data_IF_602259092143
#
_entry.id   IF_602259092143
#
_cell.length_a   1.000
_cell.length_b   1.000
_cell.length_c   1.000
_cell.angle_alpha   90.00
_cell.angle_beta   90.00
_cell.angle_gamma   90.00
#
_symmetry.space_group_name_H-M   'P 1'
#
loop_
_entity.id
_entity.type
_entity.pdbx_description
1 polymer ?
#
# COMPACT_ATOMS: atom_id res chain seq x y z
N UNK A 1 28.31 40.76 -37.49
CA UNK A 1 28.69 41.75 -35.91
C UNK A 1 28.11 40.49 -35.09
N UNK A 2 29.21 39.90 -34.87
CA UNK A 2 28.86 38.97 -33.60
C UNK A 2 28.81 39.28 -32.03
N UNK A 3 26.98 39.57 -31.29
CA UNK A 3 27.24 39.74 -29.93
C UNK A 3 27.43 38.52 -29.27
N UNK A 4 28.68 38.45 -28.67
CA UNK A 4 29.00 37.48 -27.53
C UNK A 4 28.25 37.91 -26.21
N UNK A 5 27.07 37.27 -25.74
CA UNK A 5 26.57 37.33 -24.39
C UNK A 5 27.51 36.12 -23.57
N UNK A 6 27.84 36.73 -22.16
CA UNK A 6 28.82 36.97 -21.48
C UNK A 6 28.04 35.90 -20.37
N UNK A 7 28.45 34.55 -20.45
CA UNK A 7 27.62 33.55 -18.83
C UNK A 7 27.64 34.68 -17.61
N UNK A 8 26.88 35.24 -16.76
CA UNK A 8 26.40 35.62 -15.71
C UNK A 8 27.01 34.58 -14.75
N UNK A 9 28.10 34.37 -14.46
CA UNK A 9 28.48 33.37 -12.97
C UNK A 9 28.28 34.23 -11.97
N UNK A 10 27.12 33.89 -11.07
CA UNK A 10 26.67 34.56 -9.58
C UNK A 10 27.63 33.15 -9.11
N UNK A 11 29.05 33.66 -8.82
CA UNK A 11 29.86 32.95 -7.56
C UNK A 11 28.95 32.86 -6.09
N UNK A 12 28.50 31.68 -5.95
CA UNK A 12 27.99 31.43 -4.67
C UNK A 12 29.10 31.18 -3.44
N UNK A 13 28.89 32.43 -2.58
CA UNK A 13 29.43 32.51 -1.46
C UNK A 13 28.91 31.14 -0.59
N UNK A 14 30.31 30.29 -0.33
CA UNK A 14 30.39 29.15 0.90
C UNK A 14 29.21 27.85 1.03
N UNK A 15 29.89 27.36 0.10
CA UNK A 15 30.39 25.63 0.59
C UNK A 15 29.06 25.35 1.76
N UNK A 16 28.17 24.69 1.02
CA UNK A 16 26.34 23.91 1.08
C UNK A 16 25.90 23.33 0.48
N UNK A 17 26.69 22.38 -0.13
CA UNK A 17 25.90 21.31 -0.94
C UNK A 17 25.36 20.38 0.51
N UNK A 18 23.88 20.58 0.74
CA UNK A 18 23.22 19.98 2.05
C UNK A 18 22.70 19.05 1.22
N UNK A 19 23.36 17.90 2.54
CA UNK A 19 22.79 16.35 1.64
C UNK A 19 21.05 16.73 0.91
N UNK A 20 21.03 16.33 -0.51
CA UNK A 20 19.78 16.65 -0.46
C UNK A 20 19.63 15.20 -1.17
N UNK A 21 18.27 14.94 -1.54
CA UNK A 21 17.88 13.34 -1.41
C UNK A 21 18.71 12.46 -2.69
N UNK A 22 18.93 13.17 -3.83
CA UNK A 22 20.27 12.83 -4.66
C UNK A 22 21.34 12.28 -4.42
N UNK A 23 22.53 13.52 -3.50
CA UNK A 23 23.41 12.71 -2.48
C UNK A 23 23.12 11.58 -1.96
N UNK A 24 22.33 11.47 -0.66
CA UNK A 24 21.69 10.59 -0.43
C UNK A 24 21.46 8.90 -1.22
N UNK A 25 20.68 9.07 -2.23
CA UNK A 25 20.73 7.99 -3.31
C UNK A 25 21.68 7.13 -3.88
N UNK A 26 22.52 8.26 -4.44
CA UNK A 26 23.82 8.18 -4.63
C UNK A 26 24.71 7.86 -4.40
N UNK A 27 24.72 8.01 -2.52
CA UNK A 27 25.48 6.68 -2.23
C UNK A 27 24.68 5.77 -1.67
N UNK A 28 23.45 5.44 -1.40
CA UNK A 28 22.78 4.43 -1.18
C UNK A 28 22.88 3.61 -2.32
N UNK A 29 22.93 4.08 -3.52
CA UNK A 29 23.46 2.96 -4.84
C UNK A 29 24.92 2.35 -4.94
N UNK A 30 25.72 3.12 -4.05
CA UNK A 30 27.62 2.57 -3.67
C UNK A 30 27.40 1.56 -3.21
N UNK A 31 28.16 0.12 -3.74
CA UNK A 31 28.35 -1.05 -2.50
C UNK A 31 29.50 -0.35 -1.55
N UNK A 32 30.06 -0.02 -2.09
CA UNK A 32 30.68 0.72 -0.54
C UNK A 32 30.21 1.04 0.54
N UNK A 33 29.02 2.08 0.39
CA UNK A 33 27.89 2.24 1.31
C UNK A 33 27.79 1.22 2.84
N UNK A 34 27.79 -0.04 1.76
CA UNK A 34 27.29 -1.07 3.38
C UNK A 34 28.70 -1.70 3.59
N UNK A 35 28.24 -2.30 4.96
CA UNK A 35 29.18 -3.02 5.58
C UNK A 35 29.41 -4.70 4.85
N UNK A 36 28.13 -4.76 4.17
CA UNK A 36 28.51 -6.27 3.90
C UNK A 36 28.70 -6.44 2.65
N UNK A 37 29.89 -6.86 1.95
CA UNK A 37 31.07 -7.04 1.04
C UNK A 37 30.56 -6.38 -0.18
N UNK A 38 31.09 -7.37 -1.42
CA UNK A 38 31.23 -6.62 -2.66
C UNK A 38 29.92 -6.81 -3.65
N UNK A 39 28.76 -7.02 -3.36
CA UNK A 39 27.81 -7.06 -3.64
C UNK A 39 27.18 -6.41 -4.52
N UNK A 40 26.66 -6.70 -5.73
CA UNK A 40 25.09 -5.22 -6.58
C UNK A 40 23.86 -4.85 -5.69
N UNK A 41 24.70 -3.72 -5.62
CA UNK A 41 23.12 -3.20 -5.57
C UNK A 41 22.39 -2.74 -6.36
N UNK A 42 21.28 -3.03 -5.82
CA UNK A 42 19.69 -2.91 -6.81
C UNK A 42 18.75 -2.30 -6.23
N UNK A 43 18.68 -0.94 -7.18
CA UNK A 43 18.17 0.67 -6.21
C UNK A 43 16.59 0.30 -6.79
N UNK A 44 15.72 0.48 -6.67
CA UNK A 44 14.15 0.23 -7.15
C UNK A 44 13.33 1.53 -6.28
N UNK A 45 12.97 2.38 -7.25
CA UNK A 45 12.17 3.47 -7.00
C UNK A 45 11.10 3.01 -6.65
N UNK A 46 9.90 3.45 -5.73
CA UNK A 46 8.47 3.68 -5.73
C UNK A 46 7.99 4.92 -5.75
N UNK A 47 6.76 4.86 -5.24
CA UNK A 47 6.02 6.79 -5.39
C UNK A 47 6.57 7.35 -4.21
N UNK A 48 6.53 7.02 -2.99
CA UNK A 48 7.37 7.43 -1.69
C UNK A 48 8.60 7.11 -1.43
N UNK A 49 9.16 5.72 -1.81
CA UNK A 49 10.61 5.38 -1.20
C UNK A 49 11.71 5.15 -2.39
N UNK A 50 13.00 4.94 -1.70
CA UNK A 50 13.44 4.47 -2.37
C UNK A 50 14.45 2.70 -1.99
N UNK A 51 14.16 1.75 -2.89
CA UNK A 51 14.30 0.46 -1.86
C UNK A 51 15.73 0.02 -2.76
N UNK A 52 16.58 -0.07 -1.47
CA UNK A 52 17.72 -0.69 -2.13
C UNK A 52 18.34 -2.44 -1.03
N UNK A 53 18.46 -3.25 -2.46
CA UNK A 53 18.60 -4.46 -2.26
C UNK A 53 20.04 -4.81 -1.88
N UNK A 54 20.62 -5.49 -1.13
CA UNK A 54 21.94 -5.54 -0.95
C UNK A 54 22.36 -6.95 -0.06
N UNK A 55 22.39 -7.37 -1.16
CA UNK A 55 22.14 -9.16 -0.31
C UNK A 55 21.25 -9.62 -0.39
N UNK A 56 21.49 -10.12 1.59
CA UNK A 56 20.34 -10.46 2.03
C UNK A 56 19.50 -9.33 2.92
N UNK A 57 20.15 -8.25 2.83
CA UNK A 57 19.30 -7.48 3.22
C UNK A 57 18.26 -5.86 2.38
N UNK A 58 17.84 -4.88 2.73
CA UNK A 58 17.01 -4.40 1.73
C UNK A 58 16.97 -2.88 2.89
N UNK A 59 17.10 -1.91 2.37
CA UNK A 59 17.20 -0.63 3.32
C UNK A 59 16.27 -0.05 2.20
N UNK A 60 15.43 0.81 3.23
CA UNK A 60 14.22 1.65 2.64
C UNK A 60 14.19 3.05 2.70
N UNK A 61 14.54 3.72 1.88
CA UNK A 61 14.63 5.32 2.06
C UNK A 61 13.59 6.04 1.91
N UNK A 62 12.79 6.48 2.72
CA UNK A 62 11.68 7.44 2.50
C UNK A 62 11.42 8.79 1.71
N UNK A 63 11.08 9.32 1.11
CA UNK A 63 10.85 10.72 -0.04
C UNK A 63 10.66 11.64 0.60
N UNK A 64 11.31 12.87 0.60
CA UNK A 64 10.48 14.20 1.12
C UNK A 64 9.47 14.27 0.46
N UNK A 65 8.35 13.74 0.41
CA UNK A 65 7.10 14.28 -0.45
C UNK A 65 6.44 14.36 0.45
N UNK A 66 5.20 15.66 -0.20
CA UNK A 66 4.16 16.01 0.99
C UNK A 66 3.15 15.14 -0.35
N UNK A 67 1.80 14.54 0.22
CA UNK A 67 0.58 14.06 -0.50
C UNK A 67 -0.64 14.90 0.17
N UNK A 68 -1.84 14.55 -0.53
CA UNK A 68 -3.00 14.96 0.41
C UNK A 68 -3.54 13.52 2.08
N UNK A 69 -2.62 12.79 1.89
CA UNK A 69 -2.69 11.98 2.76
C UNK A 69 -1.77 11.30 3.99
N UNK A 70 -0.50 12.49 3.10
CA UNK A 70 0.98 11.96 3.79
C UNK A 70 1.46 12.93 3.66
N UNK A 71 2.77 13.55 4.99
CA UNK A 71 3.93 14.39 4.85
C UNK A 71 5.60 13.93 5.25
N UNK A 72 6.17 13.69 4.67
CA UNK A 72 7.54 13.22 4.92
C UNK A 72 8.08 14.14 4.80
N UNK A 73 7.87 15.48 4.75
CA UNK A 73 8.83 16.42 4.68
C UNK A 73 9.80 16.79 5.83
N UNK A 74 9.31 16.24 6.61
CA UNK A 74 10.27 16.54 8.10
C UNK A 74 11.28 15.21 8.33
N UNK A 75 11.90 15.42 8.91
CA UNK A 75 13.45 14.47 9.01
C UNK A 75 12.44 13.23 9.99
N UNK A 76 11.99 14.45 11.00
CA UNK A 76 10.78 13.95 12.11
C UNK A 76 9.83 12.64 11.74
N UNK A 77 9.12 13.56 10.81
CA UNK A 77 8.11 12.55 10.46
C UNK A 77 8.29 11.29 9.29
N UNK A 78 9.59 11.35 8.65
CA UNK A 78 10.69 10.03 8.16
C UNK A 78 10.95 9.35 9.17
N UNK A 79 11.43 9.74 10.32
CA UNK A 79 11.91 8.89 11.40
C UNK A 79 10.82 8.30 12.33
N UNK A 80 9.56 9.38 12.31
CA UNK A 80 8.91 8.75 13.31
C UNK A 80 7.65 7.19 12.19
N UNK A 81 7.82 7.21 10.78
CA UNK A 81 6.93 6.38 10.02
C UNK A 81 8.18 5.37 9.53
N UNK A 82 9.16 5.60 9.89
CA UNK A 82 10.10 4.41 9.92
C UNK A 82 10.02 3.11 10.65
N UNK A 83 10.03 3.72 12.11
CA UNK A 83 9.29 3.03 13.46
C UNK A 83 7.94 2.50 12.90
N UNK A 84 7.17 3.47 12.89
CA UNK A 84 5.54 2.84 12.63
C UNK A 84 5.83 1.65 11.48
N UNK A 85 6.50 1.85 10.46
CA UNK A 85 6.69 0.68 10.01
C UNK A 85 7.27 -0.57 9.94
N UNK A 86 8.15 -0.29 10.90
CA UNK A 86 8.51 -1.93 11.96
C UNK A 86 7.78 -2.00 13.10
N UNK A 87 7.25 -1.26 13.35
CA UNK A 87 6.20 -1.76 14.70
C UNK A 87 5.09 -2.76 13.75
N UNK A 88 4.26 -1.92 12.76
CA UNK A 88 3.01 -2.46 12.12
C UNK A 88 3.80 -4.26 11.16
N UNK A 89 4.42 -4.10 10.64
CA UNK A 89 4.76 -5.43 10.12
C UNK A 89 5.54 -6.33 11.09
N UNK A 90 6.14 -6.02 12.41
CA UNK A 90 5.99 -7.36 12.95
C UNK A 90 5.56 -8.16 13.30
N UNK A 91 4.02 -7.87 13.25
CA UNK A 91 2.93 -8.35 13.47
C UNK A 91 2.61 -9.77 12.60
N UNK A 92 3.20 -9.27 11.31
CA UNK A 92 2.59 -10.49 9.91
C UNK A 92 4.34 -10.91 9.69
N UNK A 93 5.44 -10.15 9.60
CA UNK A 93 6.48 -10.28 9.18
C UNK A 93 7.84 -10.97 10.32
N UNK A 94 7.53 -11.85 11.53
CA UNK A 94 8.50 -11.31 12.26
C UNK A 94 9.55 -11.93 11.56
N UNK A 95 11.02 -11.37 12.59
CA UNK A 95 12.20 -11.14 11.81
C UNK A 95 12.50 -10.84 10.16
N UNK A 96 11.49 -10.35 9.61
CA UNK A 96 11.64 -9.50 8.61
C UNK A 96 12.29 -7.76 8.58
N UNK A 97 11.27 -7.27 9.95
CA UNK A 97 12.27 -5.98 9.75
C UNK A 97 13.23 -5.90 11.06
N UNK A 98 14.00 -5.25 10.39
CA UNK A 98 15.33 -5.48 11.30
C UNK A 98 15.51 -4.29 12.27
N UNK A 99 14.64 -3.50 11.68
CA UNK A 99 15.31 -1.82 12.84
C UNK A 99 15.27 -0.74 11.80
N UNK A 100 15.82 0.56 12.52
CA UNK A 100 15.70 1.72 11.84
C UNK A 100 17.31 2.10 11.87
N UNK A 101 17.65 2.30 10.41
CA UNK A 101 19.37 2.71 10.69
C UNK A 101 19.24 4.31 10.47
N UNK A 102 20.10 5.28 10.51
CA UNK A 102 20.28 6.68 10.77
C UNK A 102 21.26 6.70 9.33
N UNK A 103 20.75 7.15 8.54
CA UNK A 103 21.79 7.88 7.34
C UNK A 103 22.62 9.39 8.06
N UNK A 104 23.67 9.33 8.35
CA UNK A 104 24.62 10.49 8.99
C UNK A 104 25.08 11.10 8.48
N UNK A 105 25.92 12.16 7.86
CA UNK A 105 26.15 13.49 7.34
C UNK A 105 27.75 13.87 8.51
N UNK A 106 29.05 13.55 8.17
CA UNK A 106 29.79 14.41 9.36
C UNK A 106 31.41 14.28 7.91
N UNK A 107 31.99 14.95 7.89
CA UNK A 107 32.72 15.60 7.45
C UNK A 107 33.04 15.34 5.64
N UNK A 108 32.21 15.66 5.55
CA UNK A 108 31.92 15.38 4.15
C UNK A 108 31.18 14.34 3.68
N UNK A 109 31.46 13.27 4.28
CA UNK A 109 30.84 12.10 3.57
C UNK A 109 29.75 11.44 4.75
N UNK A 110 28.67 10.45 3.93
CA UNK A 110 27.92 9.79 4.72
C UNK A 110 28.23 8.09 5.47
N UNK A 111 27.48 8.34 6.13
CA UNK A 111 27.35 6.87 7.17
C UNK A 111 26.34 6.43 7.32
N UNK A 112 26.22 4.92 7.94
CA UNK A 112 24.93 4.33 7.78
C UNK A 112 25.57 3.65 9.51
N UNK A 113 24.67 4.28 10.08
CA UNK A 113 25.00 3.92 11.97
C UNK A 113 23.63 3.28 12.37
N UNK A 114 23.69 1.69 12.97
CA UNK A 114 22.41 0.90 13.34
C UNK A 114 21.72 1.99 14.51
N UNK A 115 20.39 2.35 14.62
CA UNK A 115 20.12 2.93 16.23
C UNK A 115 20.22 2.87 17.01
N UNK A 116 20.83 1.82 17.41
CA UNK A 116 21.37 1.32 18.76
C UNK A 116 22.57 1.84 19.04
N UNK A 117 23.47 2.60 18.07
CA UNK A 117 24.99 2.91 18.01
C UNK A 117 24.81 4.86 18.13
N UNK A 118 23.69 5.05 18.20
CA UNK A 118 23.44 7.00 18.52
C UNK A 118 23.39 6.90 19.85
N UNK A 119 23.90 8.28 20.22
CA UNK A 119 24.32 8.89 19.40
C UNK A 119 25.56 8.97 19.04
N UNK A 120 26.31 8.83 17.65
CA UNK A 120 27.21 8.86 16.95
C UNK A 120 27.99 10.20 16.36
N UNK A 121 29.28 10.33 16.19
CA UNK A 121 29.39 11.98 15.61
C UNK A 121 29.15 12.82 14.49
N UNK A 122 28.40 11.75 13.85
CA UNK A 122 27.90 12.39 12.52
C UNK A 122 26.36 12.85 12.96
N UNK A 123 25.84 13.93 11.74
CA UNK A 123 24.50 14.99 12.08
C UNK A 123 23.41 13.73 11.49
N UNK A 124 22.51 13.22 11.77
CA UNK A 124 21.44 12.03 11.25
C UNK A 124 20.63 12.77 10.16
N UNK A 125 20.66 12.54 8.94
CA UNK A 125 19.78 13.67 7.57
C UNK A 125 19.09 12.80 6.97
N UNK A 126 18.66 11.47 7.55
CA UNK A 126 17.93 10.97 7.14
C UNK A 126 17.57 9.51 7.73
N UNK A 127 16.43 8.98 7.71
CA UNK A 127 16.65 7.32 8.44
C UNK A 127 16.00 5.99 7.37
N UNK A 128 16.51 5.48 7.68
CA UNK A 128 16.24 3.75 6.60
C UNK A 128 15.14 3.08 7.70
N UNK A 129 14.43 2.15 7.16
CA UNK A 129 14.07 0.68 7.54
C UNK A 129 14.58 -0.08 7.28
N UNK A 130 15.88 -1.09 7.72
CA UNK A 130 16.24 -2.02 7.65
C UNK A 130 15.70 -3.18 7.49
N UNK A 131 15.65 -4.72 6.67
CA UNK A 131 15.00 -5.67 6.75
C UNK A 131 15.83 -6.19 6.08
N UNK A 132 15.50 -8.11 6.04
CA UNK A 132 15.58 -9.14 5.74
C UNK A 132 15.43 -8.78 4.25
N UNK A 133 15.80 -9.51 3.15
CA UNK A 133 15.20 -9.88 2.12
C UNK A 133 14.75 -10.44 1.53
N UNK A 134 13.46 -10.77 1.25
CA UNK A 134 12.51 -12.34 1.24
C UNK A 134 13.02 -12.60 -0.03
N UNK A 135 12.83 -13.98 -0.54
CA UNK A 135 12.62 -14.42 -1.72
C UNK A 135 11.53 -14.46 -2.50
N UNK A 136 12.03 -13.52 -4.02
CA UNK A 136 11.19 -13.08 -5.03
C UNK A 136 10.57 -14.30 -5.26
N UNK A 137 10.72 -15.61 -5.69
CA UNK A 137 10.09 -16.61 -6.27
C UNK A 137 8.61 -17.27 -5.17
N UNK A 138 8.92 -16.62 -3.73
CA UNK A 138 7.89 -16.82 -3.10
C UNK A 138 6.68 -15.91 -2.60
N UNK A 139 6.95 -15.14 -3.57
CA UNK A 139 5.83 -13.89 -3.19
C UNK A 139 4.75 -14.19 -4.40
N UNK A 140 3.45 -13.72 -3.82
CA UNK A 140 2.10 -14.17 -4.31
C UNK A 140 1.91 -13.99 -5.15
N UNK A 141 2.47 -12.44 -5.93
CA UNK A 141 2.50 -12.20 -7.23
C UNK A 141 3.01 -13.09 -8.52
N UNK A 142 4.35 -13.49 -7.94
CA UNK A 142 5.44 -13.93 -8.96
C UNK A 142 4.53 -15.69 -8.65
N UNK A 143 4.36 -16.21 -7.75
CA UNK A 143 3.39 -17.56 -7.88
C UNK A 143 2.54 -17.71 -9.24
N UNK A 144 1.67 -16.55 -9.05
CA UNK A 144 0.30 -15.78 -9.66
C UNK A 144 1.13 -16.28 -11.00
N UNK A 145 2.01 -15.26 -11.11
CA UNK A 145 1.86 -14.81 -12.83
C UNK A 145 2.98 -16.40 -13.24
N UNK A 146 3.57 -17.33 -12.72
CA UNK A 146 4.59 -18.48 -13.16
C UNK A 146 3.85 -19.88 -13.01
N UNK A 147 2.38 -19.84 -12.25
CA UNK A 147 1.18 -20.20 -12.46
C UNK A 147 1.58 -21.53 -11.97
N UNK A 148 2.21 -21.35 -10.34
CA UNK A 148 2.74 -22.39 -9.34
C UNK A 148 2.22 -22.02 -8.40
N UNK A 149 1.06 -21.32 -8.27
CA UNK A 149 0.48 -20.99 -6.85
C UNK A 149 -0.66 -22.30 -6.36
N UNK A 150 -0.43 -23.07 -5.13
CA UNK A 150 -0.89 -23.81 -4.74
C UNK A 150 -2.35 -23.73 -3.66
N UNK A 151 -3.10 -24.51 -3.89
CA UNK A 151 -4.56 -23.64 -2.73
C UNK A 151 -3.99 -24.07 -1.42
N UNK A 152 -2.89 -25.01 -0.91
CA UNK A 152 -2.39 -25.74 0.14
C UNK A 152 -1.64 -24.10 1.04
N UNK A 153 -1.27 -23.00 0.39
CA UNK A 153 -0.49 -21.80 0.41
C UNK A 153 -1.22 -20.80 0.67
N UNK A 154 -2.62 -20.97 0.21
CA UNK A 154 -3.38 -19.71 0.33
C UNK A 154 -4.25 -20.51 1.71
N UNK A 155 -4.45 -21.83 1.82
CA UNK A 155 -5.17 -22.00 3.52
C UNK A 155 -4.09 -21.90 4.59
N UNK A 156 -2.51 -22.05 3.72
CA UNK A 156 -1.76 -21.32 5.02
C UNK A 156 -1.57 -19.91 5.35
N UNK A 157 -1.85 -19.39 4.16
CA UNK A 157 -2.00 -17.93 4.41
C UNK A 157 -3.16 -17.07 5.13
N UNK A 158 -4.95 -17.79 4.82
CA UNK A 158 -5.83 -17.48 5.21
C UNK A 158 -5.86 -18.22 7.00
N UNK A 159 -4.87 -18.60 7.61
CA UNK A 159 -4.48 -19.07 8.95
C UNK A 159 -3.91 -18.14 9.55
N UNK A 160 -2.73 -17.56 9.13
CA UNK A 160 -1.65 -16.48 9.70
C UNK A 160 -3.20 -15.48 9.27
N UNK A 161 -3.50 -15.07 8.60
CA UNK A 161 -4.51 -13.55 8.66
C UNK A 161 -5.43 -13.90 9.93
N UNK A 162 -6.31 -15.09 9.84
CA UNK A 162 -7.35 -15.33 10.46
C UNK A 162 -7.00 -14.89 12.51
N UNK A 163 -5.53 -15.73 12.02
CA UNK A 163 -5.49 -15.80 13.72
C UNK A 163 -4.39 -13.99 14.16
N UNK A 164 -4.28 -13.19 13.05
CA UNK A 164 -4.00 -11.65 13.25
C UNK A 164 -4.67 -11.48 13.54
N UNK A 165 -6.01 -11.21 12.88
CA UNK A 165 -7.30 -10.53 12.70
C UNK A 165 -8.23 -10.94 14.06
N UNK A 166 -7.92 -12.34 14.62
CA UNK A 166 -8.71 -12.66 16.27
C UNK A 166 -7.99 -12.24 16.70
N UNK A 167 -6.31 -11.81 16.92
CA UNK A 167 -5.99 -11.55 17.90
C UNK A 167 -5.97 -9.52 18.11
N UNK A 168 -6.26 -8.87 16.79
CA UNK A 168 -5.88 -7.52 16.46
C UNK A 168 -6.71 -6.92 17.19
N UNK A 169 -6.53 -5.69 17.71
CA UNK A 169 -8.10 -5.06 18.66
C UNK A 169 -8.80 -4.63 18.06
N UNK A 170 -10.10 -4.77 18.68
CA UNK A 170 -11.36 -4.52 18.09
C UNK A 170 -11.64 -2.83 18.20
N UNK A 171 -12.14 -2.59 17.09
CA UNK A 171 -11.93 -0.70 16.82
C UNK A 171 -13.52 -0.47 17.08
N UNK A 172 -13.85 -0.03 17.95
CA UNK A 172 -15.33 0.66 18.49
C UNK A 172 -15.46 2.39 17.80
N UNK A 173 -16.19 2.01 17.05
CA UNK A 173 -16.70 2.98 15.68
C UNK A 173 -18.38 2.88 15.81
N UNK A 174 -18.83 4.18 15.88
CA UNK A 174 -20.74 4.72 15.55
C UNK A 174 -20.95 4.03 14.30
N UNK A 175 -21.97 3.68 13.70
CA UNK A 175 -22.61 3.37 12.79
C UNK A 175 -22.53 4.47 12.12
N UNK A 176 -22.65 5.92 12.18
CA UNK A 176 -22.44 6.77 11.18
C UNK A 176 -21.17 6.92 10.96
N UNK A 177 -19.78 7.31 12.05
CA UNK A 177 -18.62 7.43 11.59
C UNK A 177 -18.07 6.47 10.74
N UNK A 178 -18.62 4.83 10.65
CA UNK A 178 -18.40 4.19 9.59
C UNK A 178 -18.98 4.19 8.28
N UNK A 179 -20.07 4.99 8.35
CA UNK A 179 -20.94 4.99 6.86
C UNK A 179 -20.17 6.43 6.69
N UNK A 180 -20.03 7.33 7.36
CA UNK A 180 -19.35 8.80 6.96
C UNK A 180 -17.78 7.96 6.15
N UNK A 181 -17.34 7.04 6.16
CA UNK A 181 -16.15 6.78 5.65
C UNK A 181 -16.00 6.39 4.05
N UNK A 182 -17.07 5.63 4.10
CA UNK A 182 -17.37 5.46 2.43
C UNK A 182 -17.90 6.19 1.93
N UNK A 183 -18.73 7.06 2.55
CA UNK A 183 -19.42 8.38 1.79
C UNK A 183 -18.40 9.43 0.90
N UNK A 184 -17.23 9.45 2.31
CA UNK A 184 -16.12 10.16 1.70
C UNK A 184 -15.23 9.78 0.90
N UNK A 185 -14.88 8.54 0.74
CA UNK A 185 -14.15 7.77 0.10
C UNK A 185 -14.46 7.86 -1.07
N UNK A 186 -16.31 7.77 -1.50
CA UNK A 186 -16.87 7.96 -2.55
C UNK A 186 -17.19 9.36 -3.33
N UNK A 187 -17.50 10.63 -2.43
CA UNK A 187 -17.03 11.24 -3.16
C UNK A 187 -15.76 12.25 -3.40
N UNK A 188 -14.58 11.30 -2.61
CA UNK A 188 -13.41 11.52 -3.64
C UNK A 188 -13.32 10.49 -5.04
N UNK A 189 -13.61 9.72 -5.17
CA UNK A 189 -13.95 8.81 -5.71
C UNK A 189 -14.57 9.35 -7.16
N UNK A 190 -15.75 9.65 -7.07
CA UNK A 190 -16.47 10.70 -7.91
C UNK A 190 -15.64 11.64 -8.61
N UNK A 191 -15.42 12.49 -7.60
CA UNK A 191 -14.37 13.98 -7.64
C UNK A 191 -13.38 13.35 -9.04
N UNK A 192 -12.61 12.94 -8.68
CA UNK A 192 -11.44 12.51 -9.16
C UNK A 192 -11.21 11.92 -10.58
N UNK A 193 -12.23 10.20 -10.65
CA UNK A 193 -12.29 9.59 -11.31
C UNK A 193 -13.76 10.29 -12.55
N UNK A 194 -14.60 11.18 -12.19
CA UNK A 194 -15.29 11.53 -13.54
C UNK A 194 -14.66 13.38 -13.70
N UNK A 195 -13.35 13.83 -13.71
CA UNK A 195 -13.29 14.84 -13.65
C UNK A 195 -12.67 15.16 -15.33
N UNK A 196 -13.34 15.62 -16.06
CA UNK A 196 -12.71 15.69 -17.36
C UNK A 196 -11.20 15.70 -17.77
N UNK A 197 -10.70 14.84 -18.91
CA UNK A 197 -9.17 14.81 -19.27
C UNK A 197 -8.71 13.57 -18.46
N UNK A 198 -9.56 12.31 -17.82
CA UNK A 198 -8.92 11.14 -17.77
C UNK A 198 -10.19 10.25 -18.49
N UNK A 199 -10.79 10.49 -18.84
CA UNK A 199 -11.99 9.70 -20.03
C UNK A 199 -11.72 8.11 -19.64
N UNK A 200 -12.68 7.87 -18.18
CA UNK A 200 -12.73 6.31 -18.01
C UNK A 200 -13.87 6.39 -18.40
N UNK A 201 -14.25 5.74 -19.48
CA UNK A 201 -15.60 4.31 -19.58
C UNK A 201 -16.33 3.94 -18.65
N UNK A 202 -17.14 3.96 -18.28
CA UNK A 202 -18.20 3.59 -17.37
C UNK A 202 -18.01 3.72 -15.62
N UNK A 203 -17.08 4.95 -15.76
CA UNK A 203 -16.87 5.22 -14.18
C UNK A 203 -18.19 5.56 -13.56
N UNK A 204 -18.95 6.80 -14.34
CA UNK A 204 -20.26 7.12 -13.65
C UNK A 204 -21.32 5.80 -13.47
N UNK A 205 -21.25 5.30 -14.27
CA UNK A 205 -22.17 3.82 -14.13
C UNK A 205 -21.75 2.85 -13.02
N UNK A 206 -20.32 2.85 -12.62
CA UNK A 206 -19.63 1.98 -11.69
C UNK A 206 -20.11 2.93 -10.12
N UNK A 207 -19.75 3.98 -9.99
CA UNK A 207 -20.47 4.92 -8.73
C UNK A 207 -21.84 5.37 -8.16
N UNK A 208 -22.34 5.00 -9.42
CA UNK A 208 -24.17 5.13 -9.34
C UNK A 208 -24.50 3.87 -8.68
N UNK A 209 -23.98 2.92 -9.44
CA UNK A 209 -24.38 1.46 -8.99
C UNK A 209 -23.94 1.33 -7.18
N UNK A 210 -22.62 1.70 -7.15
CA UNK A 210 -21.71 1.83 -5.99
C UNK A 210 -22.98 2.68 -4.50
N UNK A 211 -23.40 3.74 -4.92
CA UNK A 211 -24.09 4.56 -4.30
C UNK A 211 -25.58 4.09 -4.17
N UNK A 212 -25.94 3.18 -5.55
CA UNK A 212 -27.25 2.26 -4.45
C UNK A 212 -26.95 0.99 -3.94
N UNK A 213 -26.00 0.45 -3.86
CA UNK A 213 -25.53 -0.39 -3.06
C UNK A 213 -25.52 0.11 -1.71
N UNK A 214 -24.24 1.24 -1.76
CA UNK A 214 -24.20 1.74 -0.35
C UNK A 214 -25.80 2.15 0.31
N UNK A 215 -26.50 2.99 -0.38
CA UNK A 215 -27.87 3.35 0.51
C UNK A 215 -28.78 1.79 0.94
N UNK A 216 -28.46 0.94 -0.12
CA UNK A 216 -29.39 -0.08 0.41
C UNK A 216 -28.39 -0.94 1.47
N UNK A 217 -27.20 -1.12 1.84
CA UNK A 217 -26.59 -1.76 2.87
C UNK A 217 -25.92 -1.16 3.84
N UNK A 218 -26.31 0.02 3.67
CA UNK A 218 -26.27 1.34 4.85
C UNK A 218 -26.06 0.63 6.41
N UNK A 219 -27.66 0.14 6.34
CA UNK A 219 -27.93 -1.15 7.80
C UNK A 219 -26.97 -1.72 8.26
N UNK A 220 -26.57 -2.66 6.59
CA UNK A 220 -25.72 -4.11 7.43
C UNK A 220 -24.14 -3.35 7.84
N UNK A 221 -23.94 -2.67 7.26
CA UNK A 221 -22.59 -1.83 7.35
C UNK A 221 -22.34 -1.29 8.49
N UNK A 222 -23.52 -0.34 9.25
CA UNK A 222 -23.54 0.25 10.29
C UNK A 222 -23.70 -1.25 11.51
N UNK A 223 -24.07 -2.07 10.66
CA UNK A 223 -24.48 -3.85 11.73
C UNK A 223 -22.57 -4.13 12.19
N UNK A 224 -22.13 -3.90 11.38
CA UNK A 224 -20.71 -4.50 11.11
C UNK A 224 -19.78 -3.41 12.29
N UNK A 225 -20.00 -1.96 12.41
CA UNK A 225 -18.98 -1.13 13.48
C UNK A 225 -20.07 -1.74 15.03
N UNK A 226 -21.06 -1.89 15.03
CA UNK A 226 -21.70 -1.86 16.57
C UNK A 226 -21.56 -3.41 16.69
N UNK A 227 -21.26 -4.32 16.07
CA UNK A 227 -21.04 -5.92 16.31
C UNK A 227 -19.82 -6.20 16.21
N UNK A 228 -18.66 -5.18 16.93
CA UNK A 228 -17.44 -5.74 16.73
C UNK A 228 -16.72 -6.25 16.26
N UNK A 229 -16.75 -5.69 14.24
CA UNK A 229 -16.30 -6.68 13.44
C UNK A 229 -15.14 -5.63 12.92
N UNK A 230 -15.05 -4.64 13.63
CA UNK A 230 -13.47 -3.82 12.64
C UNK A 230 -12.38 -3.97 13.74
N UNK A 231 -11.81 -3.89 13.03
CA UNK A 231 -9.67 -4.49 13.58
C UNK A 231 -8.59 -3.85 13.16
N UNK A 232 -7.64 -3.31 13.46
CA UNK A 232 -6.59 -2.35 12.88
C UNK A 232 -5.49 -3.47 12.11
N UNK A 233 -6.03 -3.95 10.95
CA UNK A 233 -6.12 -5.15 9.76
C UNK A 233 -4.28 -4.05 8.94
N UNK A 234 -4.37 -4.71 7.75
CA UNK A 234 -3.21 -4.07 7.23
C UNK A 234 -3.04 -2.86 6.48
N UNK A 235 -4.61 -2.55 6.10
CA UNK A 235 -4.73 -1.57 5.43
C UNK A 235 -4.87 -1.50 3.39
N UNK A 236 -4.20 -1.92 2.98
CA UNK A 236 -3.59 -1.80 2.01
C UNK A 236 -3.20 -3.16 1.37
N UNK A 237 -3.54 -4.80 1.78
CA UNK A 237 -3.48 -6.06 1.72
C UNK A 237 -3.03 -6.55 0.25
N UNK A 238 -2.07 -6.74 -0.25
CA UNK A 238 -2.25 -7.08 -2.09
C UNK A 238 -1.24 -8.22 -2.36
N UNK A 239 -1.33 -9.15 -2.98
CA UNK A 239 0.28 -9.85 -3.66
C UNK A 239 1.22 -9.82 -3.32
N UNK A 240 1.65 -8.25 -4.09
CA UNK A 240 3.14 -8.36 -3.46
C UNK A 240 3.58 -7.85 -2.68
N UNK A 241 2.42 -8.25 -1.33
CA UNK A 241 3.01 -8.22 -0.13
C UNK A 241 2.92 -9.53 0.75
N UNK A 242 2.65 -10.32 0.14
CA UNK A 242 2.51 -11.78 0.40
C UNK A 242 3.63 -12.55 0.51
N UNK A 243 4.69 -13.72 1.07
CA UNK A 243 5.54 -13.84 1.03
C UNK A 243 5.50 -15.41 1.23
N UNK A 244 5.18 -16.51 0.31
CA UNK A 244 4.22 -17.77 0.84
C UNK A 244 5.55 -18.53 1.32
N UNK A 245 6.18 -18.14 2.18
CA UNK A 245 7.44 -19.40 2.53
C UNK A 245 6.77 -20.48 3.77
N UNK A 246 6.71 -21.22 4.32
CA UNK A 246 6.38 -21.91 5.02
C UNK A 246 5.38 -21.57 5.60
N UNK A 247 5.59 -20.85 6.33
CA UNK A 247 4.89 -20.19 7.18
C UNK A 247 5.08 -18.74 6.57
N UNK A 248 3.70 -18.50 6.22
CA UNK A 248 3.59 -16.74 4.77
C UNK A 248 3.71 -16.11 5.88
N UNK A 249 4.51 -14.58 5.42
CA UNK A 249 4.81 -13.42 5.78
C UNK A 249 3.89 -12.32 5.05
N UNK A 250 3.62 -11.40 5.86
CA UNK A 250 2.52 -10.60 5.11
C UNK A 250 3.83 -8.67 5.58
N UNK A 251 3.81 -8.29 4.58
CA UNK A 251 5.03 -7.00 4.62
C UNK A 251 4.52 -5.75 3.89
N UNK A 252 4.89 -4.93 4.39
CA UNK A 252 4.14 -3.27 3.53
C UNK A 252 3.06 -2.96 4.13
N UNK A 253 2.12 -3.54 5.34
CA UNK A 253 1.04 -2.90 6.02
C UNK A 253 1.19 -1.38 6.17
N UNK A 254 0.65 -0.17 5.73
CA UNK A 254 -0.24 0.64 5.82
C UNK A 254 0.53 1.72 7.29
N UNK A 255 1.46 2.36 7.13
CA UNK A 255 1.74 2.88 8.39
C UNK A 255 1.46 4.14 8.93
N UNK A 256 0.84 4.98 7.42
CA UNK A 256 0.66 6.31 7.29
C UNK A 256 -0.70 6.82 8.04
N UNK A 257 -1.84 5.53 7.50
CA UNK A 257 -3.00 6.28 7.85
C UNK A 257 -3.77 4.86 8.76
N UNK A 258 -4.19 5.53 9.56
CA UNK A 258 -4.56 4.42 10.93
C UNK A 258 -6.17 4.27 10.26
N UNK A 259 -6.75 5.30 10.20
CA UNK A 259 -8.16 5.18 9.37
C UNK A 259 -8.54 3.45 8.45
N UNK A 260 -7.32 3.99 7.25
CA UNK A 260 -7.55 3.09 6.17
C UNK A 260 -7.13 1.68 7.13
N UNK A 261 -6.58 1.30 7.90
CA UNK A 261 -6.29 0.26 8.64
C UNK A 261 -7.41 -0.48 9.56
N UNK A 262 -8.22 0.72 9.93
CA UNK A 262 -9.25 0.19 10.68
C UNK A 262 -10.43 -0.22 10.04
N UNK A 263 -10.47 -1.91 9.33
CA UNK A 263 -11.30 -1.92 8.73
C UNK A 263 -12.13 -3.79 9.19
N UNK A 264 -13.16 -3.95 8.27
CA UNK A 264 -13.73 -5.03 8.65
C UNK A 264 -12.59 -6.38 8.00
N UNK A 265 -12.40 -7.05 8.08
CA UNK A 265 -11.32 -8.25 7.88
C UNK A 265 -11.28 -9.27 6.09
N UNK A 266 -13.05 -8.99 6.22
CA UNK A 266 -13.63 -9.35 4.96
C UNK A 266 -13.31 -8.25 3.53
N UNK A 267 -13.56 -6.77 4.27
CA UNK A 267 -13.37 -5.59 3.53
C UNK A 267 -11.29 -6.09 3.10
N UNK A 268 -10.82 -6.01 3.44
CA UNK A 268 -9.45 -6.51 3.37
C UNK A 268 -9.24 -7.31 2.39
N UNK A 269 -10.13 -8.41 2.45
CA UNK A 269 -9.79 -9.82 1.69
C UNK A 269 -10.56 -9.57 0.52
N UNK A 270 -11.49 -8.69 0.61
CA UNK A 270 -12.10 -8.29 -0.99
C UNK A 270 -10.82 -7.59 -1.84
N UNK A 271 -10.15 -6.85 -1.47
CA UNK A 271 -8.97 -6.01 -2.20
C UNK A 271 -8.28 -7.27 -2.42
N UNK A 272 -7.12 -8.04 -1.55
CA UNK A 272 -6.17 -9.31 -1.51
C UNK A 272 -7.02 -10.15 -3.47
N UNK A 273 -8.23 -10.52 -2.87
CA UNK A 273 -9.01 -11.37 -3.70
C UNK A 273 -9.35 -10.78 -5.21
N UNK A 274 -9.69 -9.45 -5.33
CA UNK A 274 -9.88 -8.66 -6.63
C UNK A 274 -8.06 -8.43 -7.17
N UNK A 275 -7.47 -8.97 -6.60
CA UNK A 275 -5.76 -8.40 -7.09
C UNK A 275 -5.66 -9.74 -7.44
N UNK A 276 -5.64 -11.07 -6.76
CA UNK A 276 -5.41 -12.17 -6.97
C UNK A 276 -6.34 -12.24 -8.53
N UNK A 277 -7.27 -12.29 -8.55
CA UNK A 277 -8.52 -12.21 -10.06
C UNK A 277 -7.83 -11.41 -11.22
N UNK A 278 -7.33 -10.42 -11.07
CA UNK A 278 -6.89 -9.38 -12.17
C UNK A 278 -5.19 -9.79 -12.46
N UNK A 279 -5.02 -11.02 -11.50
CA UNK A 279 -3.77 -11.41 -11.49
C UNK A 279 -3.38 -12.52 -12.55
N UNK A 280 -4.66 -13.42 -12.68
CA UNK A 280 -4.95 -14.57 -13.44
C UNK A 280 -5.15 -15.45 -12.00
N UNK A 281 -5.44 -15.32 -10.69
CA UNK A 281 -5.76 -16.36 -10.18
C UNK A 281 -7.43 -16.07 -8.99
N UNK A 282 -8.57 -16.14 -10.26
CA UNK A 282 -10.02 -16.12 -9.22
C UNK A 282 -10.26 -16.96 -8.52
N UNK A 283 -9.03 -17.64 -8.37
CA UNK A 283 -10.30 -19.30 -7.20
C UNK A 283 -9.13 -19.01 -5.49
N UNK A 284 -8.81 -17.82 -5.75
CA UNK A 284 -7.96 -17.69 -4.70
C UNK A 284 -9.00 -16.38 -4.21
N UNK A 285 -9.86 -15.49 -4.40
CA UNK A 285 -11.13 -14.92 -3.61
C UNK A 285 -11.61 -15.85 -3.30
N UNK A 286 -12.25 -16.44 -3.49
CA UNK A 286 -13.36 -17.96 -2.95
C UNK A 286 -12.57 -18.66 -1.87
N UNK A 287 -11.79 -19.01 -2.51
CA UNK A 287 -10.55 -19.89 -0.40
C UNK A 287 -10.09 -18.49 0.17
N UNK A 288 -9.91 -17.49 0.06
CA UNK A 288 -9.84 -16.65 0.78
C UNK A 288 -10.86 -16.24 1.88
N UNK A 289 -12.10 -15.98 0.97
CA UNK A 289 -13.57 -15.59 1.79
C UNK A 289 -13.90 -17.37 2.39
N UNK A 290 -14.06 -18.28 1.89
CA UNK A 290 -14.41 -19.63 3.25
C UNK A 290 -13.47 -20.03 4.08
N UNK A 291 -11.89 -19.52 3.97
CA UNK A 291 -11.13 -20.03 4.60
C UNK A 291 -11.23 -18.79 6.14
N UNK A 292 -11.32 -17.61 5.71
CA UNK A 292 -11.51 -16.90 6.69
C UNK A 292 -13.06 -16.87 7.84
N UNK A 293 -14.19 -16.82 6.86
CA UNK A 293 -15.26 -17.22 7.42
C UNK A 293 -15.12 -18.44 8.33
N UNK A 294 -14.32 -19.97 8.12
CA UNK A 294 -14.39 -20.55 9.39
C UNK A 294 -13.21 -19.99 10.24
N UNK A 295 -12.58 -19.16 10.13
CA UNK A 295 -11.50 -18.83 11.36
C UNK A 295 -12.29 -17.39 12.05
N UNK A 296 -13.40 -17.03 11.51
CA UNK A 296 -13.63 -15.65 12.33
C UNK A 296 -15.31 -16.02 12.47
N UNK A 297 -15.88 -16.51 11.42
CA UNK A 297 -17.30 -16.41 11.56
C UNK A 297 -17.59 -15.29 11.04
N UNK A 298 -19.33 -15.14 11.77
CA UNK A 298 -20.01 -14.01 11.23
C UNK A 298 -19.84 -13.62 9.82
N UNK A 299 -19.93 -14.05 8.23
CA UNK A 299 -19.09 -13.24 7.47
C UNK A 299 -20.25 -12.16 6.96
N UNK A 300 -19.97 -11.11 6.00
CA UNK A 300 -21.21 -10.65 6.29
C UNK A 300 -21.32 -11.07 4.22
N UNK A 301 -23.19 -10.35 4.10
CA UNK A 301 -23.95 -11.00 3.03
C UNK A 301 -22.88 -11.29 1.74
N UNK A 302 -22.97 -11.66 0.89
CA UNK A 302 -22.91 -11.91 -0.71
C UNK A 302 -23.02 -10.43 -0.99
N UNK A 303 -24.16 -9.52 -0.85
CA UNK A 303 -24.36 -8.03 -1.29
C UNK A 303 -23.21 -7.13 -0.53
N UNK A 304 -22.97 -7.65 0.50
CA UNK A 304 -21.78 -6.77 1.19
C UNK A 304 -20.75 -6.88 0.78
N UNK A 305 -20.06 -8.31 0.38
CA UNK A 305 -19.05 -8.78 0.00
C UNK A 305 -18.78 -7.63 -1.32
N UNK A 306 -20.24 -7.73 -2.34
CA UNK A 306 -19.74 -7.26 -3.20
C UNK A 306 -19.73 -5.65 -3.52
N UNK A 307 -20.59 -5.37 -2.26
CA UNK A 307 -19.75 -3.38 -1.74
C UNK A 307 -18.64 -3.59 -2.00
N UNK A 308 -17.73 -4.41 -0.80
CA UNK A 308 -16.79 -4.00 -0.51
C UNK A 308 -16.00 -4.21 -1.47
N UNK A 309 -15.63 -5.07 -1.99
CA UNK A 309 -15.51 -5.10 -3.80
C UNK A 309 -15.22 -4.06 -4.47
N UNK A 310 -16.48 -3.77 -5.25
CA UNK A 310 -16.63 -2.37 -5.94
C UNK A 310 -16.03 -1.47 -5.42
N UNK A 311 -16.55 -1.05 -3.58
CA UNK A 311 -15.80 -0.05 -3.54
C UNK A 311 -13.56 0.04 -3.11
N UNK A 312 -13.43 -1.03 -2.93
CA UNK A 312 -12.42 -1.12 -3.26
C UNK A 312 -11.84 -1.18 -4.48
N UNK A 313 -11.93 -1.69 -5.71
CA UNK A 313 -11.87 -1.35 -6.61
C UNK A 313 -11.94 0.10 -7.47
N UNK A 314 -13.12 1.05 -7.46
CA UNK A 314 -13.04 2.29 -7.90
C UNK A 314 -12.22 3.07 -6.65
N UNK A 315 -11.94 2.58 -5.48
CA UNK A 315 -10.55 3.33 -4.78
C UNK A 315 -9.22 3.27 -5.32
N UNK A 316 -9.25 1.96 -5.62
CA UNK A 316 -7.85 1.08 -6.95
C UNK A 316 -7.78 2.73 -8.19
N UNK A 317 -9.21 2.77 -8.35
CA UNK A 317 -9.21 3.17 -10.25
C UNK A 317 -8.85 4.97 -9.65
N UNK A 318 -9.07 5.48 -8.24
CA UNK A 318 -8.84 6.45 -8.35
C UNK A 318 -7.48 7.05 -8.08
N UNK A 319 -6.85 6.06 -7.13
CA UNK A 319 -5.15 5.70 -6.51
C UNK A 319 -4.27 5.56 -8.15
N UNK A 320 -4.75 4.71 -9.14
CA UNK A 320 -4.17 4.92 -10.39
C UNK A 320 -4.07 6.59 -11.26
N UNK A 321 -5.21 6.85 -11.29
CA UNK A 321 -5.52 8.01 -11.98
C UNK A 321 -4.67 9.67 -11.10
N UNK A 322 -4.77 9.16 -9.32
CA UNK A 322 -3.90 10.07 -8.60
C UNK A 322 -2.37 10.00 -8.97
N UNK A 323 -1.77 8.88 -9.66
CA UNK A 323 -0.35 8.95 -10.03
C UNK A 323 -0.49 10.22 -11.46
N UNK A 324 -1.78 10.76 -11.78
CA UNK A 324 -1.66 11.73 -12.86
C UNK A 324 -0.95 13.10 -12.57
N UNK A 325 -1.51 13.13 -10.96
CA UNK A 325 -1.67 14.71 -10.38
C UNK A 325 -0.27 14.72 -9.76
N UNK A 326 0.76 13.71 -9.97
CA UNK A 326 2.40 14.13 -9.46
C UNK A 326 3.18 14.94 -11.02
N UNK A 327 3.74 16.45 -10.35
CA UNK A 327 4.55 17.00 -11.12
C UNK A 327 5.16 16.30 -11.86
N UNK A 328 5.70 15.16 -11.69
CA UNK A 328 6.34 14.78 -13.00
C UNK A 328 6.03 12.77 -12.80
N UNK A 329 4.51 12.58 -13.05
CA UNK A 329 4.24 11.41 -12.88
C UNK A 329 4.93 10.33 -14.04
N UNK A 330 5.28 9.21 -13.41
CA UNK A 330 6.14 7.64 -13.63
C UNK A 330 5.19 6.57 -14.65
N UNK A 331 5.78 6.50 -15.30
CA UNK A 331 4.87 5.67 -16.07
C UNK A 331 3.42 5.97 -16.82
N UNK A 332 3.17 7.69 -17.20
CA UNK A 332 1.87 7.81 -17.04
C UNK A 332 0.85 7.06 -17.74
N UNK A 333 1.12 6.45 -19.35
CA UNK A 333 0.69 5.82 -19.93
C UNK A 333 -0.17 4.74 -19.22
N UNK A 334 0.61 4.28 -18.48
CA UNK A 334 -0.30 2.77 -17.77
C UNK A 334 -1.49 3.36 -16.80
N UNK A 335 -1.25 4.28 -16.29
CA UNK A 335 -2.19 4.34 -14.95
C UNK A 335 -3.77 4.49 -15.15
N UNK A 336 -4.44 5.42 -16.98
CA UNK A 336 -5.35 5.15 -17.38
C UNK A 336 -5.91 3.85 -17.62
N UNK A 337 -5.50 2.71 -18.03
CA UNK A 337 -5.58 1.71 -18.63
C UNK A 337 -6.01 0.43 -17.18
N UNK A 338 -4.94 0.94 -16.44
CA UNK A 338 -4.92 0.64 -14.87
C UNK A 338 -6.16 0.93 -14.68
N UNK A 339 -6.67 2.17 -14.00
CA UNK A 339 -7.88 2.65 -13.29
C UNK A 339 -9.28 2.09 -14.09
N UNK A 340 -8.82 1.75 -15.42
CA UNK A 340 -10.05 1.31 -16.30
C UNK A 340 -10.53 -0.13 -16.28
N UNK A 341 -9.59 -0.79 -15.81
CA UNK A 341 -9.62 -2.53 -15.21
C UNK A 341 -10.47 -2.21 -14.27
N UNK A 342 -10.44 -1.21 -13.32
CA UNK A 342 -10.50 -1.59 -11.50
C UNK A 342 -12.12 -1.18 -12.13
N UNK A 343 -12.40 0.19 -12.74
CA UNK A 343 -13.97 0.69 -13.04
C UNK A 343 -14.59 -0.37 -13.85
N UNK A 344 -14.30 -1.28 -14.74
CA UNK A 344 -15.23 -2.19 -15.42
C UNK A 344 -15.48 -3.51 -14.13
N UNK A 345 -14.58 -3.29 -13.43
CA UNK A 345 -14.11 -5.31 -12.44
C UNK A 345 -15.66 -4.01 -11.38
N UNK A 346 -15.79 -2.85 -10.98
CA UNK A 346 -16.41 -1.85 -10.35
C UNK A 346 -17.77 -2.54 -10.76
N UNK A 347 -17.95 -2.33 -11.95
CA UNK A 347 -19.07 -1.66 -12.99
C UNK A 347 -20.18 -3.23 -12.68
N UNK A 348 -18.81 -4.56 -13.14
CA UNK A 348 -19.31 -5.90 -13.29
C UNK A 348 -20.47 -6.24 -12.03
N UNK A 349 -19.85 -5.93 -11.06
CA UNK A 349 -20.19 -6.70 -9.82
C UNK A 349 -21.14 -5.43 -8.81
N UNK A 350 -21.30 -4.52 -9.38
CA UNK A 350 -22.47 -4.12 -8.78
C UNK A 350 -23.90 -4.09 -9.71
N UNK A 351 -23.28 -4.32 -10.86
CA UNK A 351 -24.52 -4.87 -11.75
C UNK A 351 -24.88 -6.43 -11.76
N UNK A 352 -24.50 -7.19 -11.29
CA UNK A 352 -24.56 -8.38 -10.53
C UNK A 352 -25.16 -8.10 -9.55
N UNK A 353 -24.83 -7.73 -8.54
CA UNK A 353 -25.52 -7.72 -6.99
C UNK A 353 -26.74 -6.89 -7.52
N UNK A 354 -27.25 -5.69 -8.61
CA UNK A 354 -28.97 -5.47 -8.42
C UNK A 354 -29.46 -6.21 -9.18
N UNK A 355 -28.57 -7.30 -9.86
CA UNK A 355 -29.71 -8.21 -10.98
C UNK A 355 -30.08 -9.72 -10.15
N UNK A 356 -29.54 -10.13 -8.86
CA UNK A 356 -29.75 -10.66 -7.97
C UNK A 356 -30.83 -10.33 -7.07
N UNK A 357 -30.91 -9.16 -6.71
CA UNK A 357 -31.97 -8.19 -5.54
C UNK A 357 -33.05 -8.24 -6.37
N UNK A 358 -33.45 -8.40 -7.75
CA UNK A 358 -34.49 -8.03 -8.72
C UNK A 358 -35.27 -9.73 -8.46
N UNK A 359 -34.21 -11.20 -8.23
CA UNK A 359 -34.79 -11.90 -8.54
C UNK A 359 -35.37 -12.56 -7.29
N UNK A 360 -34.64 -12.09 -6.08
CA UNK A 360 -35.39 -11.98 -4.66
C UNK A 360 -36.44 -11.59 -4.40
N UNK A 361 -37.35 -10.96 -4.99
CA UNK A 361 -38.19 -10.19 -4.37
C UNK A 361 -39.83 -10.91 -5.47
N UNK A 362 -38.99 -11.76 -6.07
CA UNK A 362 -40.48 -12.61 -7.09
C UNK A 362 -41.13 -13.53 -6.58
#
# INVERSE_FOLDING_TARGET
MKAQARPLTIASPQGTCVADLEAKVNFLRAPSSYTIGDGKVTALETHMSWVFLVGQRVYKLKKPVCLPYLDFRSLQDRAFFCHEEVRLNARLAPGVYLGVVALQWYEGRFALVPEVELPAPGQTVDWLVLMRRLPAQYMLSQRISSSQLRPAAIDALVRVLGRFYREAPVISMTQNEYLDRFETQQLANRDLLLRPGFDLPDAECAITGLDHLGFKLAPMLGMRATQGQLVEGHGDLRPDHVCLMPRPLVIDCLEFNTKLRQLDPFHELALLGMECDLAGAPWVSRQLFSGLQQELGNPPSRELQAFYLAHQALLRARLAISHLQDPLPRTPHRWPLLAQRYVVQALHVVQNANACGAKSRG
#
